data_IF_933400476452
#
_entry.id   IF_933400476452
#
_cell.length_a   1.000
_cell.length_b   1.000
_cell.length_c   1.000
_cell.angle_alpha   90.00
_cell.angle_beta   90.00
_cell.angle_gamma   90.00
#
_symmetry.space_group_name_H-M   'P 1'
#
loop_
_entity.id
_entity.type
_entity.pdbx_description
1 polymer ?
#
# COMPACT_ATOMS: atom_id res chain seq x y z
N UNK A 1 0.88 -5.41 -38.41
CA UNK A 1 -0.12 -5.91 -37.10
C UNK A 1 -0.59 -4.81 -36.78
N UNK A 2 -1.53 -4.40 -37.47
CA UNK A 2 -2.82 -3.80 -36.43
C UNK A 2 -3.28 -3.88 -35.28
N UNK A 3 -2.92 -3.84 -34.22
CA UNK A 3 -2.56 -4.47 -32.83
C UNK A 3 -4.68 -4.70 -32.57
N UNK A 4 -5.11 -5.68 -32.38
CA UNK A 4 -6.29 -5.64 -32.10
C UNK A 4 -7.03 -5.58 -30.42
N UNK A 5 -7.36 -4.21 -30.86
CA UNK A 5 -7.85 -3.22 -29.44
C UNK A 5 -9.55 -3.53 -29.42
N UNK A 6 -9.79 -4.16 -28.40
CA UNK A 6 -10.72 -4.08 -27.76
C UNK A 6 -11.55 -3.06 -26.96
N UNK A 7 -12.91 -2.73 -26.96
CA UNK A 7 -13.37 -1.65 -26.29
C UNK A 7 -13.84 -2.18 -24.95
N UNK A 8 -13.18 -1.06 -23.83
CA UNK A 8 -14.06 -2.08 -22.46
C UNK A 8 -14.51 -0.58 -21.70
N UNK A 9 -15.42 -1.22 -21.28
CA UNK A 9 -16.79 0.09 -20.43
C UNK A 9 -16.52 -0.03 -19.15
N UNK A 10 -16.11 0.59 -18.08
CA UNK A 10 -16.59 0.77 -16.96
C UNK A 10 -17.61 2.13 -16.35
N UNK A 11 -18.19 1.70 -15.98
CA UNK A 11 -19.03 2.09 -14.47
C UNK A 11 -18.53 2.76 -13.54
N UNK A 12 -18.61 4.41 -13.58
CA UNK A 12 -17.71 4.50 -12.38
C UNK A 12 -19.20 5.42 -12.06
N UNK A 13 -18.83 6.09 -10.27
CA UNK A 13 -19.61 7.36 -10.18
C UNK A 13 -19.25 8.94 -10.36
N UNK A 14 -19.82 9.59 -10.95
CA UNK A 14 -19.52 10.87 -11.24
C UNK A 14 -17.98 11.63 -10.21
N UNK A 15 -18.29 11.38 -9.24
CA UNK A 15 -17.23 12.12 -8.50
C UNK A 15 -15.94 11.76 -8.56
N UNK A 16 -16.26 10.06 -8.09
CA UNK A 16 -14.77 9.32 -8.47
C UNK A 16 -14.26 9.62 -9.61
N UNK A 17 -14.84 10.02 -10.64
CA UNK A 17 -13.93 9.94 -11.92
C UNK A 17 -13.74 11.47 -11.95
N UNK A 18 -14.26 12.43 -11.11
CA UNK A 18 -13.48 13.94 -11.17
C UNK A 18 -12.72 14.02 -10.46
N UNK A 19 -12.52 13.27 -9.36
CA UNK A 19 -11.36 13.15 -8.68
C UNK A 19 -9.97 12.13 -9.05
N UNK A 20 -9.81 11.05 -10.07
CA UNK A 20 -9.29 10.52 -10.87
C UNK A 20 -8.64 11.14 -11.56
N UNK A 21 -9.57 12.10 -12.56
CA UNK A 21 -9.15 13.00 -13.68
C UNK A 21 -8.03 13.82 -13.12
N UNK A 22 -8.31 14.82 -11.83
CA UNK A 22 -7.33 15.53 -11.56
C UNK A 22 -5.98 14.88 -10.93
N UNK A 23 -6.20 14.10 -10.18
CA UNK A 23 -4.87 12.88 -9.84
C UNK A 23 -4.16 12.47 -11.50
N UNK A 24 -4.80 11.92 -12.05
CA UNK A 24 -3.69 11.36 -13.03
C UNK A 24 -3.10 12.52 -13.97
N UNK A 25 -4.05 13.32 -13.85
CA UNK A 25 -3.43 14.66 -14.69
C UNK A 25 -2.56 15.40 -14.02
N UNK A 26 -2.58 15.63 -13.09
CA UNK A 26 -1.22 15.91 -12.28
C UNK A 26 0.13 14.89 -12.38
N UNK A 27 -0.18 13.50 -12.65
CA UNK A 27 0.65 12.75 -12.56
C UNK A 27 1.03 12.74 -14.33
N UNK A 28 0.51 13.43 -15.23
CA UNK A 28 0.75 13.43 -16.46
C UNK A 28 0.42 12.65 -17.57
N UNK A 29 -0.64 11.98 -16.78
CA UNK A 29 -1.73 10.78 -17.84
C UNK A 29 -3.09 10.97 -17.92
N UNK A 30 -3.99 10.25 -18.74
CA UNK A 30 -5.24 10.05 -18.65
C UNK A 30 -5.74 9.03 -17.74
N UNK A 31 -6.84 8.92 -17.34
CA UNK A 31 -7.69 7.64 -16.77
C UNK A 31 -7.20 6.37 -18.10
N UNK A 32 -7.84 6.66 -18.86
CA UNK A 32 -6.99 4.87 -19.77
C UNK A 32 -6.05 4.38 -19.82
N UNK A 33 -5.10 5.51 -19.39
CA UNK A 33 -3.42 5.38 -19.63
C UNK A 33 -3.22 4.37 -17.91
N UNK A 34 -3.65 5.28 -16.96
CA UNK A 34 -3.75 4.73 -15.79
C UNK A 34 -4.55 3.10 -15.70
N UNK A 35 -5.62 2.89 -16.26
CA UNK A 35 -6.28 1.97 -16.08
C UNK A 35 -5.22 0.56 -16.73
N UNK A 36 -4.44 0.85 -18.14
CA UNK A 36 -3.62 0.13 -18.94
C UNK A 36 -2.15 -0.32 -17.79
N UNK A 37 -2.02 0.66 -17.24
CA UNK A 37 -0.73 0.28 -16.16
C UNK A 37 -1.34 -0.45 -15.36
N UNK A 38 -2.91 -0.03 -14.42
CA UNK A 38 -2.99 -1.21 -13.84
C UNK A 38 -2.88 -2.33 -13.76
N UNK A 39 -3.72 -2.98 -15.22
CA UNK A 39 -4.12 -4.01 -15.66
C UNK A 39 -2.74 -4.73 -15.99
N UNK A 40 -1.92 -4.24 -16.62
CA UNK A 40 -0.45 -4.76 -16.90
C UNK A 40 0.33 -4.70 -15.61
N UNK A 41 0.27 -4.22 -14.67
CA UNK A 41 0.63 -4.55 -12.91
C UNK A 41 0.36 -5.73 -12.84
N UNK A 42 -1.05 -5.51 -12.56
CA UNK A 42 -1.84 -7.22 -12.31
C UNK A 42 -1.14 -8.36 -12.86
N UNK A 43 -1.49 -8.46 -13.91
CA UNK A 43 -0.55 -9.74 -14.76
C UNK A 43 0.55 -10.05 -14.58
N UNK A 44 1.54 -8.66 -14.47
CA UNK A 44 2.80 -8.71 -13.96
C UNK A 44 3.26 -9.61 -12.58
N UNK A 45 2.16 -9.37 -11.88
CA UNK A 45 2.05 -9.39 -10.20
C UNK A 45 1.63 -10.89 -10.00
N UNK A 46 0.52 -11.21 -10.62
CA UNK A 46 -0.97 -12.23 -10.49
C UNK A 46 -1.71 -12.10 -9.63
N UNK A 47 -1.85 -10.70 -9.24
CA UNK A 47 -2.89 -10.68 -8.62
C UNK A 47 -3.32 -9.03 -8.58
N UNK A 48 -3.53 -8.30 -6.99
CA UNK A 48 -3.88 -6.73 -7.46
C UNK A 48 -2.94 -6.19 -6.66
N UNK A 49 -1.79 -5.26 -7.58
CA UNK A 49 -1.10 -4.52 -7.77
C UNK A 49 -1.27 -3.20 -6.56
N UNK A 50 -2.05 -3.88 -5.24
CA UNK A 50 -1.73 -3.37 -3.86
C UNK A 50 -2.82 -3.48 -2.89
N UNK A 51 -2.56 -3.22 -1.50
CA UNK A 51 -3.26 -4.34 -1.04
C UNK A 51 -4.74 -3.73 -0.74
N UNK A 52 -5.52 -4.90 -0.75
CA UNK A 52 -7.11 -4.95 -0.38
C UNK A 52 -7.24 -4.95 0.91
N UNK A 53 -7.33 -4.19 1.66
CA UNK A 53 -7.30 -3.89 3.55
C UNK A 53 -8.58 -3.03 3.55
N UNK A 54 -9.36 -3.34 4.79
CA UNK A 54 -10.22 -2.32 5.09
C UNK A 54 -8.99 -1.52 6.00
N UNK A 55 -8.45 -0.80 6.32
CA UNK A 55 -7.64 0.01 7.10
C UNK A 55 -7.81 0.06 8.61
N UNK A 56 -8.27 -0.76 9.57
CA UNK A 56 -8.33 -0.98 10.49
C UNK A 56 -7.01 -1.61 11.12
N UNK A 57 -5.85 -1.64 11.68
CA UNK A 57 -4.80 -2.46 12.37
C UNK A 57 -6.00 -3.62 13.36
N UNK A 58 -5.93 -4.55 13.27
CA UNK A 58 -6.37 -5.79 14.11
C UNK A 58 -5.94 -5.07 15.33
N UNK A 59 -7.38 -5.45 16.29
CA UNK A 59 -6.77 -4.72 17.37
C UNK A 59 -5.43 -4.59 18.31
N UNK A 60 -4.46 -6.37 17.85
CA UNK A 60 -3.41 -6.58 18.20
C UNK A 60 -2.26 -5.77 17.71
N UNK A 61 -2.42 -5.00 16.31
CA UNK A 61 -1.84 -4.19 15.91
C UNK A 61 -1.73 -3.21 16.00
N UNK A 62 -2.78 -2.48 16.71
CA UNK A 62 -3.18 -1.12 17.80
C UNK A 62 -2.42 -1.34 18.43
N UNK A 63 -2.32 -2.81 19.64
CA UNK A 63 -2.07 -2.47 20.85
C UNK A 63 -0.29 -2.62 20.52
N UNK A 64 0.45 -3.74 19.68
CA UNK A 64 1.65 -3.56 19.46
C UNK A 64 1.93 -2.05 19.52
N UNK A 65 1.62 -1.11 18.80
CA UNK A 65 2.00 0.12 18.18
C UNK A 65 1.89 0.52 18.84
N UNK A 66 0.89 0.75 19.96
CA UNK A 66 0.60 1.77 21.29
C UNK A 66 1.82 1.13 22.61
N UNK A 67 2.32 -0.53 22.44
CA UNK A 67 3.07 -0.81 23.29
C UNK A 67 4.56 -0.49 22.87
N UNK A 68 4.72 -0.07 21.58
CA UNK A 68 6.16 0.03 21.33
C UNK A 68 6.21 1.51 21.29
N UNK A 69 5.30 2.59 21.53
CA UNK A 69 5.25 4.12 21.52
C UNK A 69 5.51 4.06 22.80
N UNK A 70 4.83 3.24 23.98
CA UNK A 70 4.81 2.98 25.83
C UNK A 70 6.71 3.10 26.07
N UNK A 71 7.14 2.04 25.54
CA UNK A 71 8.57 1.35 25.46
C UNK A 71 9.38 2.14 25.69
N UNK A 72 9.26 2.95 23.67
CA UNK A 72 10.09 3.70 23.20
C UNK A 72 10.63 4.94 24.31
N UNK A 73 9.73 5.75 24.91
CA UNK A 73 9.66 6.44 25.91
C UNK A 73 9.94 5.87 27.11
N UNK A 74 10.14 4.61 27.87
CA UNK A 74 10.14 4.20 29.02
C UNK A 74 11.69 4.06 29.01
N UNK A 75 12.43 4.48 29.76
CA UNK A 75 13.91 4.54 30.03
C UNK A 75 14.06 3.50 30.83
N UNK A 76 13.29 2.47 31.69
CA UNK A 76 13.51 1.58 32.03
C UNK A 76 13.36 0.59 31.27
N UNK A 77 13.34 0.43 30.30
CA UNK A 77 13.16 -0.55 28.85
C UNK A 77 14.55 -0.75 28.40
N UNK A 78 14.69 -1.97 28.61
CA UNK A 78 16.07 -2.25 27.73
C UNK A 78 16.42 -2.11 26.40
N UNK A 79 16.84 -0.84 26.09
CA UNK A 79 17.55 -0.82 24.84
C UNK A 79 19.06 -1.27 24.36
N UNK A 80 19.42 -1.52 22.90
CA UNK A 80 20.62 -1.92 22.71
C UNK A 80 20.83 -0.96 22.21
N UNK A 81 22.33 -1.17 22.14
CA UNK A 81 23.26 -0.07 21.67
C UNK A 81 24.11 -0.66 20.33
N UNK A 82 23.95 -2.42 19.81
CA UNK A 82 24.28 -3.03 19.12
C UNK A 82 23.51 -3.97 18.14
N UNK A 83 23.65 -3.94 17.58
CA UNK A 83 22.63 -4.83 16.24
C UNK A 83 22.95 -6.58 16.90
N UNK A 84 24.08 -6.75 16.83
CA UNK A 84 24.19 -8.20 17.61
C UNK A 84 24.07 -8.64 19.19
N UNK A 85 23.52 -7.87 20.32
CA UNK A 85 23.06 -7.65 21.42
C UNK A 85 21.21 -7.71 21.33
N UNK A 86 21.06 -7.07 20.29
CA UNK A 86 19.66 -6.79 19.51
C UNK A 86 19.10 -8.89 19.37
N UNK A 87 20.62 -9.21 18.37
CA UNK A 87 19.88 -10.55 17.96
C UNK A 87 20.13 -11.30 18.79
N UNK A 88 20.87 -11.27 19.59
CA UNK A 88 20.99 -12.50 20.63
C UNK A 88 20.00 -12.71 21.66
N UNK A 89 19.21 -11.71 21.89
CA UNK A 89 18.03 -11.54 22.71
C UNK A 89 16.88 -11.91 21.95
N UNK A 90 17.09 -11.66 20.86
CA UNK A 90 15.57 -12.35 19.97
C UNK A 90 15.71 -13.73 19.73
N UNK A 91 17.09 -14.48 19.74
CA UNK A 91 17.37 -15.91 19.24
C UNK A 91 16.84 -16.59 20.66
N UNK A 92 16.86 -16.09 21.41
CA UNK A 92 16.66 -16.60 23.07
C UNK A 92 15.59 -17.21 23.54
#
# INVERSE_FOLDING_TARGET
>A
MAGNTTNVSIRMDTELKAQADVLFSELGMNLTTAFNIFVRQSLREGGIPFKISIEQPNKETVAAMLEAKRIAKDPSVKGYNDLDELFDDLKR
#
